data_IF_109869735042
#
_entry.id   IF_109869735042
#
_cell.length_a   1.000
_cell.length_b   1.000
_cell.length_c   1.000
_cell.angle_alpha   90.00
_cell.angle_beta   90.00
_cell.angle_gamma   90.00
#
_symmetry.space_group_name_H-M   'P 1'
#
loop_
_entity.id
_entity.type
_entity.pdbx_description
1 polymer ?
#
# COMPACT_ATOMS: atom_id res chain seq x y z
N UNK A 1 -11.06 -16.90 6.36
CA UNK A 1 -10.88 -15.46 6.47
C UNK A 1 -10.98 -14.36 5.37
N UNK A 2 -11.43 -13.24 5.83
CA UNK A 2 -12.33 -12.24 4.46
C UNK A 2 -10.79 -10.95 4.59
N UNK A 3 -10.50 -10.84 3.09
CA UNK A 3 -9.79 -10.04 2.95
C UNK A 3 -10.86 -8.69 2.68
N UNK A 4 -10.71 -7.35 3.45
CA UNK A 4 -11.23 -6.05 3.07
C UNK A 4 -10.35 -5.21 2.57
N UNK A 5 -10.84 -4.63 1.53
CA UNK A 5 -10.32 -3.80 0.58
C UNK A 5 -11.48 -3.01 0.09
N UNK A 6 -11.01 -1.95 -0.85
CA UNK A 6 -11.62 -0.96 -1.19
C UNK A 6 -11.50 -0.54 -2.98
N UNK A 7 -11.60 -0.82 -4.12
CA UNK A 7 -11.07 -0.14 -5.02
C UNK A 7 -11.02 1.02 -5.26
N UNK A 8 -9.78 1.78 -5.51
CA UNK A 8 -9.51 3.23 -5.89
C UNK A 8 -9.83 3.32 -7.42
N UNK A 9 -9.39 2.67 -8.01
CA UNK A 9 -9.38 2.70 -9.62
C UNK A 9 -9.46 1.01 -10.20
N UNK A 10 -9.31 0.45 -11.58
CA UNK A 10 -9.25 -0.86 -11.87
C UNK A 10 -8.36 -1.14 -11.41
N UNK A 11 -7.01 -0.49 -10.77
CA UNK A 11 -5.76 -1.18 -11.06
C UNK A 11 -5.15 -1.37 -9.50
N UNK A 12 -6.17 -0.56 -8.60
CA UNK A 12 -5.35 -0.26 -7.22
C UNK A 12 -6.33 -0.44 -5.95
N UNK A 13 -6.24 -1.25 -5.24
CA UNK A 13 -6.82 -1.15 -3.81
C UNK A 13 -6.42 -0.83 -2.60
N UNK A 14 -7.45 -0.31 -1.78
CA UNK A 14 -6.97 0.00 -1.05
C UNK A 14 -7.40 -0.12 0.82
N UNK A 15 -6.47 -0.63 1.42
CA UNK A 15 -6.95 -1.66 2.92
C UNK A 15 -6.47 -0.65 4.14
N UNK A 16 -6.89 -1.53 5.06
CA UNK A 16 -6.34 -1.15 6.82
C UNK A 16 -5.48 -2.13 6.95
N UNK A 17 -4.50 -1.92 7.59
CA UNK A 17 -3.58 -3.19 8.35
C UNK A 17 -3.95 -4.40 8.02
N UNK A 18 -3.00 -5.26 7.48
CA UNK A 18 -2.81 -6.54 7.39
C UNK A 18 -1.80 -7.21 8.36
N UNK A 19 -2.21 -8.50 8.29
CA UNK A 19 -0.99 -9.65 9.21
C UNK A 19 -0.57 -10.58 7.98
N UNK A 20 0.87 -11.23 8.46
CA UNK A 20 1.47 -11.84 7.59
C UNK A 20 0.92 -13.32 6.83
N UNK A 21 -0.51 -13.09 7.44
CA UNK A 21 -0.75 -14.62 7.00
C UNK A 21 -2.13 -13.81 5.72
N UNK A 22 -2.17 -12.62 5.63
CA UNK A 22 -2.93 -12.19 4.81
C UNK A 22 -2.40 -12.18 3.55
N UNK A 23 -1.16 -11.98 3.51
CA UNK A 23 -0.22 -11.92 1.99
C UNK A 23 -0.93 -13.18 1.29
N UNK A 24 -0.84 -14.41 1.42
CA UNK A 24 -1.16 -15.48 0.48
C UNK A 24 -2.50 -15.10 -0.22
N UNK A 25 -3.22 -14.91 0.93
CA UNK A 25 -4.86 -14.51 0.43
C UNK A 25 -4.69 -12.91 -0.44
N UNK A 26 -3.96 -12.41 -0.35
CA UNK A 26 -3.89 -10.99 -1.19
C UNK A 26 -3.60 -11.76 -2.77
N UNK A 27 -2.69 -12.65 -3.20
CA UNK A 27 -1.81 -13.55 -3.43
C UNK A 27 -2.70 -13.93 -4.47
N UNK A 28 -3.71 -15.11 -3.90
CA UNK A 28 -4.99 -15.52 -4.29
C UNK A 28 -6.15 -14.67 -5.13
N UNK A 29 -6.43 -13.33 -4.68
CA UNK A 29 -7.08 -12.40 -5.22
C UNK A 29 -6.13 -11.75 -6.57
N UNK A 30 -5.63 -12.36 -6.99
CA UNK A 30 -4.96 -11.87 -8.23
C UNK A 30 -3.72 -10.66 -8.18
N UNK A 31 -3.83 -9.96 -7.22
CA UNK A 31 -2.59 -8.89 -6.64
C UNK A 31 -1.17 -8.91 -7.34
N UNK A 32 -0.60 -8.42 -7.88
CA UNK A 32 0.92 -8.78 -7.89
C UNK A 32 2.17 -7.42 -7.13
N UNK A 33 1.44 -6.51 -6.94
CA UNK A 33 2.33 -5.92 -5.90
C UNK A 33 1.71 -5.41 -4.46
N UNK A 34 2.16 -5.17 -3.24
CA UNK A 34 1.43 -4.62 -2.07
C UNK A 34 2.45 -3.58 -2.04
N UNK A 35 1.72 -2.63 -1.69
CA UNK A 35 2.12 -0.84 -1.44
C UNK A 35 1.79 -0.96 0.59
N UNK A 36 2.88 -0.61 1.03
CA UNK A 36 2.99 -0.65 2.92
C UNK A 36 3.10 0.92 2.86
N UNK A 37 1.72 2.19 2.86
CA UNK A 37 1.93 3.17 3.41
C UNK A 37 2.16 3.41 5.01
N UNK A 38 2.22 2.70 6.36
CA UNK A 38 2.16 2.77 7.27
C UNK A 38 3.61 2.28 7.84
N UNK A 39 4.08 3.82 8.57
CA UNK A 39 5.53 3.58 9.30
C UNK A 39 5.46 2.23 10.16
N UNK A 40 6.45 1.60 10.47
CA UNK A 40 6.89 1.21 11.20
C UNK A 40 7.20 1.30 12.71
N UNK A 41 5.75 0.65 14.03
CA UNK A 41 6.11 0.93 15.12
C UNK A 41 5.17 2.06 15.25
N UNK A 42 3.95 2.03 14.25
CA UNK A 42 2.99 3.70 14.79
C UNK A 42 1.85 3.16 15.42
N UNK A 43 1.59 1.46 15.46
CA UNK A 43 1.00 0.66 16.57
C UNK A 43 1.16 0.26 17.35
N UNK A 44 2.42 0.38 17.79
CA UNK A 44 3.41 -0.25 18.77
C UNK A 44 3.31 -1.69 18.46
N UNK A 45 3.88 -2.60 19.55
CA UNK A 45 4.40 -3.84 19.22
C UNK A 45 3.56 -4.67 18.33
N UNK A 46 1.78 -4.50 18.62
CA UNK A 46 0.99 -5.45 17.86
C UNK A 46 1.11 -5.41 16.28
N UNK A 47 1.70 -4.04 15.81
CA UNK A 47 2.10 -3.72 14.36
C UNK A 47 3.08 -4.82 13.95
N UNK A 48 2.69 -5.54 12.71
CA UNK A 48 3.66 -6.41 12.08
C UNK A 48 5.03 -5.17 11.39
N UNK A 49 6.14 -5.70 12.02
CA UNK A 49 7.18 -5.06 10.87
C UNK A 49 7.11 -4.86 9.37
N UNK A 50 7.58 -3.69 8.51
CA UNK A 50 7.76 -4.06 7.59
C UNK A 50 8.70 -5.32 6.85
N UNK A 51 9.20 -5.72 6.98
CA UNK A 51 10.16 -6.12 6.89
C UNK A 51 9.98 -8.06 7.30
N UNK A 52 9.00 -7.82 7.91
CA UNK A 52 8.28 -9.59 8.40
C UNK A 52 7.35 -9.80 7.32
N UNK A 53 6.37 -8.18 6.71
CA UNK A 53 5.32 -8.38 5.77
C UNK A 53 5.65 -8.70 4.42
N UNK A 54 7.32 -8.41 4.48
CA UNK A 54 7.63 -7.92 3.04
C UNK A 54 7.92 -9.48 2.62
N UNK A 55 8.89 -10.02 3.82
CA UNK A 55 9.68 -11.66 3.87
C UNK A 55 7.54 -12.56 3.04
N UNK A 56 6.44 -12.38 3.93
CA UNK A 56 5.25 -12.78 4.06
C UNK A 56 5.11 -12.90 2.09
N UNK A 57 5.12 -11.79 1.77
CA UNK A 57 5.03 -11.42 0.39
C UNK A 57 5.78 -11.85 -0.87
N UNK A 58 7.29 -11.78 -0.68
CA UNK A 58 7.47 -12.71 -1.22
C UNK A 58 7.90 -13.58 -1.35
N UNK A 59 7.24 -14.62 -0.13
CA UNK A 59 7.33 -16.01 0.09
C UNK A 59 5.91 -16.32 -0.72
N UNK A 60 5.01 -15.52 -1.17
CA UNK A 60 3.66 -15.44 -1.58
C UNK A 60 3.59 -14.84 -3.48
N UNK A 61 4.74 -14.49 -4.01
CA UNK A 61 5.42 -14.16 -5.31
C UNK A 61 4.94 -12.92 -5.01
N UNK A 62 4.41 -11.80 -4.14
CA UNK A 62 3.65 -10.73 -4.05
C UNK A 62 5.51 -10.01 -4.40
N UNK A 63 4.92 -8.81 -5.13
CA UNK A 63 6.10 -7.32 -5.16
C UNK A 63 5.91 -6.64 -3.92
N UNK A 64 6.77 -6.10 -3.37
CA UNK A 64 6.63 -5.07 -2.09
C UNK A 64 7.15 -3.93 -2.16
N UNK A 65 6.62 -2.96 -1.84
CA UNK A 65 7.30 -1.61 -1.56
C UNK A 65 6.75 -1.21 -0.14
N UNK A 66 7.77 -0.24 0.91
CA UNK A 66 7.43 0.01 1.64
C UNK A 66 7.59 1.75 0.99
N UNK A 67 6.78 2.27 1.53
CA UNK A 67 6.58 3.80 1.32
C UNK A 67 5.82 4.32 2.20
N UNK A 68 6.36 4.83 3.61
CA UNK A 68 6.11 4.88 4.42
C UNK A 68 5.62 6.49 4.79
N UNK A 69 4.22 6.91 5.46
CA UNK A 69 3.89 8.44 5.48
C UNK A 69 3.61 8.54 6.61
N UNK A 70 3.71 9.34 7.52
CA UNK A 70 3.62 9.63 9.10
C UNK A 70 2.02 10.62 8.46
N UNK A 71 1.13 9.87 9.38
CA UNK A 71 -0.08 10.41 9.41
C UNK A 71 -0.30 11.89 9.67
N UNK A 72 -0.60 12.31 8.48
CA UNK A 72 -0.95 14.51 9.10
C UNK A 72 0.66 15.13 8.54
N UNK A 73 1.53 14.33 7.94
CA UNK A 73 2.68 14.98 7.49
C UNK A 73 3.02 14.44 5.85
N UNK A 74 2.16 14.16 5.67
CA UNK A 74 2.50 13.89 3.84
C UNK A 74 3.41 15.14 3.37
N UNK A 75 4.28 14.54 2.41
CA UNK A 75 5.41 15.73 2.05
C UNK A 75 5.46 15.65 0.41
N UNK A 76 5.58 16.38 -0.81
CA UNK A 76 5.62 16.56 -2.12
C UNK A 76 6.20 15.29 -2.45
N UNK A 77 7.58 15.22 -1.68
CA UNK A 77 8.09 14.03 -2.52
C UNK A 77 7.68 12.68 -2.40
N UNK A 78 6.93 12.43 -1.35
CA UNK A 78 6.10 10.87 -0.88
C UNK A 78 4.93 10.72 -1.90
N UNK A 79 4.47 11.89 -2.46
CA UNK A 79 3.42 11.77 -3.40
C UNK A 79 3.88 11.70 -4.91
N UNK A 80 5.33 12.38 -5.44
CA UNK A 80 6.24 12.14 -6.32
C UNK A 80 6.58 10.32 -5.89
N UNK A 81 7.19 9.88 -5.37
CA UNK A 81 7.41 8.56 -4.86
C UNK A 81 6.09 7.55 -5.24
N UNK A 82 5.06 8.10 -4.82
CA UNK A 82 3.63 6.87 -5.07
C UNK A 82 3.30 6.85 -6.46
N UNK A 83 3.79 7.98 -6.78
CA UNK A 83 2.95 8.32 -8.27
C UNK A 83 4.14 7.20 -9.29
N UNK A 84 5.26 7.76 -8.79
CA UNK A 84 6.11 6.32 -9.83
C UNK A 84 6.15 5.09 -9.61
N UNK A 85 5.85 4.97 -7.92
CA UNK A 85 5.57 3.59 -7.73
C UNK A 85 4.35 3.05 -8.44
N UNK A 86 3.67 3.43 -8.97
CA UNK A 86 1.99 2.89 -9.61
C UNK A 86 2.44 3.23 -10.66
N UNK A 87 2.96 4.13 -11.44
CA UNK A 87 3.21 3.89 -12.81
C UNK A 87 4.38 2.70 -13.28
N UNK A 88 5.24 2.23 -12.10
CA UNK A 88 5.60 1.02 -12.51
C UNK A 88 5.67 -0.57 -12.28
N UNK A 89 4.44 -0.58 -11.30
CA UNK A 89 3.84 -1.36 -10.39
C UNK A 89 3.68 -2.93 -11.41
N UNK A 90 3.81 -3.78 -10.97
CA UNK A 90 2.94 -5.21 -11.78
C UNK A 90 1.36 -4.58 -10.91
N UNK A 91 -0.02 -4.66 -11.66
CA UNK A 91 -1.03 -4.64 -11.54
C UNK A 91 -1.76 -5.81 -11.30
N UNK A 92 -2.80 -5.94 -10.58
CA UNK A 92 -3.29 -4.81 -9.54
C UNK A 92 -2.76 -4.77 -8.48
N UNK A 93 -2.92 -3.51 -8.09
CA UNK A 93 -1.87 -2.91 -6.30
C UNK A 93 -2.76 -2.93 -5.35
N UNK A 94 -2.21 -3.48 -4.21
CA UNK A 94 -2.94 -3.46 -2.79
C UNK A 94 -2.12 -2.73 -2.43
N UNK A 95 -2.80 -1.47 -1.67
CA UNK A 95 -1.67 -0.68 -0.58
C UNK A 95 -2.89 -0.26 0.70
N UNK A 96 -1.80 -0.30 1.21
CA UNK A 96 -2.55 -0.37 2.79
C UNK A 96 -1.44 0.48 3.86
N UNK A 97 -2.57 0.78 4.59
CA UNK A 97 -2.04 1.51 5.58
C UNK A 97 -2.88 1.57 7.00
N UNK A 98 -3.13 1.97 8.09
CA UNK A 98 -3.64 2.04 9.17
C UNK A 98 -5.35 1.90 8.90
N UNK A 99 -6.03 2.54 8.54
CA UNK A 99 -7.49 1.89 7.90
C UNK A 99 -7.72 2.13 6.31
N UNK A 100 -7.09 2.81 5.89
CA UNK A 100 -7.47 2.60 4.18
C UNK A 100 -7.67 4.12 3.32
N UNK A 101 -7.41 5.22 4.46
CA UNK A 101 -7.80 6.48 4.25
C UNK A 101 -6.32 7.34 4.00
N UNK A 102 -5.01 6.65 4.30
CA UNK A 102 -3.83 7.65 4.57
C UNK A 102 -3.41 7.54 2.92
N UNK A 103 -3.51 5.90 2.50
CA UNK A 103 -3.48 5.15 1.52
C UNK A 103 -4.50 6.11 0.56
N UNK A 104 -5.48 6.26 0.11
CA UNK A 104 -6.85 6.58 -0.76
C UNK A 104 -6.07 8.34 -0.97
N UNK A 105 -6.04 8.87 0.56
CA UNK A 105 -5.51 10.17 -0.09
C UNK A 105 -4.60 10.59 -0.68
N UNK A 106 -3.76 9.86 -0.45
CA UNK A 106 -1.86 9.71 -1.45
C UNK A 106 -1.99 9.31 -2.96
N UNK A 107 -2.84 7.57 -2.85
CA UNK A 107 -3.20 7.90 -4.34
C UNK A 107 -4.01 8.76 -5.11
N UNK A 108 -4.92 9.64 -4.36
CA UNK A 108 -5.90 10.63 -5.33
C UNK A 108 -4.46 11.66 -5.52
N UNK A 109 -4.04 11.97 -4.51
CA UNK A 109 -3.00 12.97 -4.91
C UNK A 109 -1.61 13.07 -6.08
N UNK A 110 -1.33 11.54 -5.90
CA UNK A 110 -0.55 10.71 -7.11
C UNK A 110 -0.54 10.94 -8.27
N UNK A 111 -2.39 10.64 -8.81
CA UNK A 111 -3.07 10.29 -9.79
C UNK A 111 -3.61 11.45 -10.24
N UNK A 112 -3.69 12.65 -9.90
CA UNK A 112 -4.24 13.67 -10.20
C UNK A 112 -3.46 14.18 -11.48
N UNK A 113 -4.16 14.77 -12.29
CA UNK A 113 -3.57 15.54 -13.49
C UNK A 113 -2.37 16.95 -13.20
N UNK A 114 -1.65 16.57 -13.55
CA UNK A 114 -0.51 18.14 -13.62
C UNK A 114 -2.12 19.45 -13.76
N UNK A 115 -1.38 20.35 -13.63
CA UNK A 115 -2.08 21.59 -13.30
C UNK A 115 -1.27 22.43 -14.72
N UNK A 116 -2.30 22.68 -15.65
CA UNK A 116 -1.54 23.84 -16.61
C UNK A 116 -1.02 25.07 -15.73
N UNK A 117 -0.50 25.80 -16.20
CA UNK A 117 0.01 27.12 -15.70
C UNK A 117 0.25 28.17 -16.35
#
# INVERSE_FOLDING_TARGET
>A
MTLHFKWLSDMVAAAGQIAPTDLPVIAAHGFKTVINNRPDGEGGLGQPASAELQRAAEAAGLRYVFLPVVSGQLTPQQVVDMARCLETAATPVFAFCRSGARTEHLFRLATQPSQPR
#
